data_IF_925782588721
#
_entry.id   IF_925782588721
#
_cell.length_a   1.000
_cell.length_b   1.000
_cell.length_c   1.000
_cell.angle_alpha   90.00
_cell.angle_beta   90.00
_cell.angle_gamma   90.00
#
_symmetry.space_group_name_H-M   'P 1'
#
loop_
_entity.id
_entity.type
_entity.pdbx_description
1 polymer ?
#
# COMPACT_ATOMS: atom_id res chain seq x y z
N UNK A 1 -1.42 -7.38 35.21
CA UNK A 1 -0.66 -6.01 34.34
C UNK A 1 -1.71 -4.92 33.91
N UNK A 2 -1.29 -4.11 34.23
CA UNK A 2 -2.63 -2.75 33.69
C UNK A 2 -2.67 -3.09 31.88
N UNK A 3 -3.86 -3.03 31.61
CA UNK A 3 -4.09 -2.89 30.35
C UNK A 3 -3.28 -1.88 29.78
N UNK A 4 -2.71 -1.85 28.56
CA UNK A 4 -2.07 -0.96 27.82
C UNK A 4 -3.36 -0.07 27.14
N UNK A 5 -2.56 1.18 27.13
CA UNK A 5 -4.13 2.40 26.74
C UNK A 5 -4.28 1.71 25.36
N UNK A 6 -5.54 1.67 24.55
CA UNK A 6 -6.01 1.14 23.52
C UNK A 6 -5.23 2.39 22.25
N UNK A 7 -4.77 1.55 21.38
CA UNK A 7 -4.28 2.71 20.49
C UNK A 7 -5.47 2.30 18.98
N UNK A 8 -5.77 3.23 18.32
CA UNK A 8 -7.07 2.64 16.90
C UNK A 8 -6.19 3.00 15.59
N UNK A 9 -5.78 1.59 15.01
CA UNK A 9 -5.46 1.49 14.08
C UNK A 9 -5.76 1.32 12.88
N UNK A 10 -5.68 1.97 11.74
CA UNK A 10 -6.37 1.45 10.39
C UNK A 10 -5.29 1.04 9.29
N UNK A 11 -5.72 0.07 8.57
CA UNK A 11 -5.04 -0.68 7.25
C UNK A 11 -5.96 -1.11 6.52
N UNK A 12 -5.51 -0.69 5.56
CA UNK A 12 -6.30 -0.54 3.70
C UNK A 12 -6.46 -2.51 4.02
N UNK A 13 -7.23 -2.64 3.53
CA UNK A 13 -7.67 -4.17 3.14
C UNK A 13 -7.26 -4.93 2.07
N UNK A 14 -7.78 -6.16 1.30
CA UNK A 14 -7.39 -6.57 0.39
C UNK A 14 -6.06 -6.85 -0.54
N UNK A 15 -5.33 -5.67 -0.33
CA UNK A 15 -3.67 -5.57 -0.76
C UNK A 15 -2.72 -6.34 -0.43
N UNK A 16 -2.44 -7.87 -0.64
CA UNK A 16 -0.98 -8.23 -0.23
C UNK A 16 -0.36 -7.97 -1.17
N UNK A 17 1.14 -8.17 -0.45
CA UNK A 17 1.85 -8.83 0.84
C UNK A 17 1.36 -7.82 1.86
N UNK A 18 0.83 -6.25 1.64
CA UNK A 18 0.91 -5.53 2.15
C UNK A 18 0.54 -5.50 3.55
N UNK A 19 -1.09 -5.65 3.30
CA UNK A 19 -2.30 -5.79 4.40
C UNK A 19 -3.44 -6.74 3.80
N UNK A 20 -3.78 -7.95 4.15
CA UNK A 20 -4.65 -8.89 3.52
C UNK A 20 -5.68 -10.03 4.28
N UNK A 21 -6.51 -10.58 4.02
CA UNK A 21 -6.76 -12.15 4.82
C UNK A 21 -6.29 -12.83 3.82
N UNK A 22 -5.61 -14.15 4.37
CA UNK A 22 -4.99 -15.14 3.69
C UNK A 22 -6.22 -16.14 4.06
N UNK A 23 -5.98 -17.16 3.10
CA UNK A 23 -6.89 -18.55 2.89
C UNK A 23 -7.40 -19.22 4.40
N UNK A 24 -6.90 -18.73 5.07
CA UNK A 24 -7.50 -19.01 6.12
C UNK A 24 -8.46 -18.17 7.46
N UNK A 25 -8.47 -17.11 6.92
CA UNK A 25 -9.15 -16.10 7.23
C UNK A 25 -8.85 -15.30 8.12
N UNK A 26 -7.68 -15.70 8.36
CA UNK A 26 -6.40 -14.48 8.73
C UNK A 26 -5.86 -13.60 8.56
N UNK A 27 -5.78 -12.40 9.59
CA UNK A 27 -5.20 -11.26 8.72
C UNK A 27 -3.40 -11.31 8.74
N UNK A 28 -2.89 -10.91 7.41
CA UNK A 28 -1.89 -11.11 7.13
C UNK A 28 -1.32 -9.82 6.68
N UNK A 29 0.43 -9.74 6.64
CA UNK A 29 0.92 -9.35 5.45
C UNK A 29 1.95 -8.07 6.58
N UNK A 30 2.85 -7.45 5.71
CA UNK A 30 4.17 -6.42 5.84
C UNK A 30 3.39 -5.46 6.62
N UNK A 31 2.70 -4.75 6.36
CA UNK A 31 1.99 -3.47 7.09
C UNK A 31 1.31 -3.75 8.45
N UNK A 32 0.51 -5.15 8.24
CA UNK A 32 0.06 -5.55 9.17
C UNK A 32 0.74 -5.95 10.37
N UNK A 33 1.87 -6.49 10.83
CA UNK A 33 3.04 -7.18 11.21
C UNK A 33 3.28 -6.31 11.52
N UNK A 34 3.90 -4.88 10.70
CA UNK A 34 4.37 -3.52 11.18
C UNK A 34 3.79 -2.91 12.21
N UNK A 35 2.78 -2.82 12.00
CA UNK A 35 1.62 -2.07 12.96
C UNK A 35 1.24 -2.89 14.43
N UNK A 36 1.11 -4.16 14.46
CA UNK A 36 1.01 -5.03 15.85
C UNK A 36 2.92 -4.73 16.38
N UNK A 37 3.83 -4.63 15.78
CA UNK A 37 4.60 -4.57 16.49
C UNK A 37 5.16 -3.40 17.06
N UNK A 38 4.50 -2.17 16.38
CA UNK A 38 4.53 -0.53 16.62
C UNK A 38 3.51 -0.44 18.00
N UNK A 39 2.57 -0.95 17.81
CA UNK A 39 1.91 -1.09 19.21
C UNK A 39 2.12 -1.48 20.23
N UNK A 40 3.27 -3.07 20.15
CA UNK A 40 3.80 -3.28 21.38
C UNK A 40 4.91 -2.70 21.62
N UNK A 41 5.54 -2.25 20.75
CA UNK A 41 6.61 -1.00 21.35
C UNK A 41 6.43 -0.03 22.12
N UNK A 42 4.91 0.91 21.72
CA UNK A 42 4.42 1.78 22.43
C UNK A 42 3.84 2.01 23.73
N UNK A 43 3.56 -0.04 24.15
CA UNK A 43 2.92 -0.27 25.04
C UNK A 43 1.47 -0.17 24.90
N UNK A 44 1.18 -0.49 24.22
CA UNK A 44 -0.50 -0.10 23.43
C UNK A 44 -0.89 -1.39 23.15
N UNK A 45 -2.22 -1.50 23.10
CA UNK A 45 -3.49 -2.68 22.39
C UNK A 45 -3.87 -1.90 21.11
N UNK A 46 -3.60 -2.94 20.06
CA UNK A 46 -4.09 -2.23 19.29
C UNK A 46 -5.66 -2.79 19.05
N UNK A 47 -6.41 -1.80 18.34
CA UNK A 47 -7.81 -1.77 17.86
C UNK A 47 -7.98 -1.32 16.16
N UNK A 48 -8.27 -2.71 15.72
CA UNK A 48 -8.09 -2.76 14.43
C UNK A 48 -9.27 -2.61 13.53
N UNK A 49 -9.09 -1.39 12.58
CA UNK A 49 -10.36 -0.65 11.28
C UNK A 49 -9.56 -1.07 9.84
N UNK A 50 -10.25 -1.88 9.07
CA UNK A 50 -10.04 -1.74 7.63
C UNK A 50 -11.00 -1.99 7.08
N UNK A 51 -10.41 -1.13 5.76
CA UNK A 51 -11.10 -1.02 5.03
C UNK A 51 -10.56 -0.13 3.73
N UNK A 52 -11.31 0.86 2.85
CA UNK A 52 -10.75 1.58 1.94
C UNK A 52 -9.92 2.77 2.61
N UNK A 53 -9.06 3.03 1.98
CA UNK A 53 -8.35 4.64 2.31
C UNK A 53 -8.90 5.46 2.55
N UNK A 54 -10.27 5.83 1.66
CA UNK A 54 -11.28 7.03 2.00
C UNK A 54 -11.48 6.86 3.34
N UNK A 55 -12.38 5.40 3.70
CA UNK A 55 -12.77 4.98 5.09
C UNK A 55 -11.90 5.65 6.29
N UNK A 56 -10.57 5.27 6.17
CA UNK A 56 -9.24 5.28 7.08
C UNK A 56 -9.23 6.67 7.38
N UNK A 57 -9.44 7.48 6.19
CA UNK A 57 -8.58 9.06 6.31
C UNK A 57 -9.98 9.80 6.74
N UNK A 58 -11.17 9.11 6.88
CA UNK A 58 -12.76 9.69 7.50
C UNK A 58 -12.36 9.36 8.95
N UNK A 59 -12.46 8.17 9.45
CA UNK A 59 -11.78 7.79 10.60
C UNK A 59 -10.28 8.73 11.85
N UNK A 60 -9.29 9.04 10.83
CA UNK A 60 -8.18 9.66 11.34
C UNK A 60 -8.86 11.07 11.62
N UNK A 61 -9.55 11.95 10.66
CA UNK A 61 -10.41 13.07 10.60
C UNK A 61 -10.99 13.01 12.18
N UNK A 62 -12.18 12.59 11.84
CA UNK A 62 -13.07 12.52 13.04
C UNK A 62 -12.59 11.99 14.17
N UNK A 63 -11.28 10.82 14.40
CA UNK A 63 -10.57 10.88 15.45
C UNK A 63 -11.28 9.40 16.35
N UNK A 64 -11.56 8.48 15.66
CA UNK A 64 -12.08 7.32 15.62
C UNK A 64 -10.96 6.24 15.33
N UNK A 65 -9.74 6.77 14.47
CA UNK A 65 -8.75 6.12 14.50
C UNK A 65 -7.37 6.90 14.95
N UNK A 66 -6.62 6.66 15.77
CA UNK A 66 -5.47 7.22 16.16
C UNK A 66 -4.48 7.51 14.85
N UNK A 67 -4.43 5.81 14.41
CA UNK A 67 -2.83 6.70 13.11
C UNK A 67 -3.75 5.43 12.08
N UNK A 68 -3.14 5.76 10.77
CA UNK A 68 -3.48 4.36 9.55
C UNK A 68 -2.00 4.46 8.80
N UNK A 69 -1.51 3.33 8.13
CA UNK A 69 -0.58 2.77 7.66
C UNK A 69 -1.20 3.09 6.32
N UNK A 70 0.51 2.92 5.21
CA UNK A 70 0.52 3.15 3.92
C UNK A 70 0.11 3.88 3.28
N UNK A 71 -0.06 5.76 4.03
CA UNK A 71 -0.42 6.84 3.04
C UNK A 71 1.05 7.50 2.47
N UNK A 72 1.17 7.66 1.64
CA UNK A 72 1.37 8.05 0.82
C UNK A 72 1.87 9.87 1.26
N UNK A 73 3.28 10.38 1.26
CA UNK A 73 3.43 11.55 1.09
C UNK A 73 2.95 12.93 0.35
N UNK A 74 2.54 12.07 -0.50
CA UNK A 74 1.73 13.41 -1.81
C UNK A 74 0.64 12.79 -2.84
N UNK A 75 0.05 13.80 -2.64
CA UNK A 75 0.23 14.79 -2.03
C UNK A 75 -0.59 14.99 -0.80
N UNK A 76 0.71 15.86 0.14
CA UNK A 76 0.01 16.31 1.30
C UNK A 76 -1.59 16.73 1.98
N UNK A 77 -2.27 15.58 2.75
CA UNK A 77 -3.71 15.98 3.04
C UNK A 77 -3.67 17.29 4.15
N UNK A 78 -4.22 18.22 3.94
CA UNK A 78 -4.68 18.72 4.90
C UNK A 78 -5.59 18.67 6.42
N UNK A 79 -4.83 18.66 7.68
CA UNK A 79 -4.95 17.95 9.09
C UNK A 79 -4.22 17.02 9.02
N UNK A 80 -3.29 16.23 8.53
CA UNK A 80 -3.17 15.68 8.81
C UNK A 80 -0.94 15.50 8.81
N UNK A 81 -0.42 14.59 9.56
CA UNK A 81 1.06 14.73 10.40
C UNK A 81 1.22 13.33 9.69
N UNK A 82 2.30 12.92 8.97
CA UNK A 82 3.18 12.06 8.21
C UNK A 82 4.25 11.71 8.97
N UNK A 83 4.57 10.34 9.50
CA UNK A 83 5.94 9.78 9.74
C UNK A 83 7.25 10.05 8.90
N UNK A 84 8.31 9.68 9.17
CA UNK A 84 9.18 9.33 7.98
C UNK A 84 8.66 7.80 7.19
N UNK A 85 9.11 7.98 5.99
CA UNK A 85 8.92 6.62 5.36
C UNK A 85 9.12 5.47 6.21
N UNK A 86 8.31 4.54 6.01
CA UNK A 86 9.17 3.34 6.25
C UNK A 86 9.28 2.36 5.46
N UNK A 87 9.30 2.25 4.08
CA UNK A 87 9.40 1.87 2.73
C UNK A 87 9.36 2.78 1.74
N UNK A 88 10.19 2.81 0.71
CA UNK A 88 9.70 3.50 -0.60
C UNK A 88 9.32 2.48 -1.87
N UNK A 89 8.38 2.93 -2.69
CA UNK A 89 7.64 1.92 -3.90
C UNK A 89 7.35 3.01 -4.95
N UNK A 90 7.39 2.34 -6.42
CA UNK A 90 6.94 3.14 -7.58
C UNK A 90 6.03 1.94 -7.81
N UNK A 91 5.51 3.14 -8.96
CA UNK A 91 4.02 1.96 -9.82
C UNK A 91 4.87 1.18 -10.96
N UNK A 92 3.95 0.76 -11.07
CA UNK A 92 4.57 -0.51 -12.33
C UNK A 92 3.14 -0.90 -13.03
N UNK A 93 3.29 -1.15 -14.85
CA UNK A 93 2.83 -1.49 -15.03
C UNK A 93 2.82 -3.32 -15.91
N UNK A 94 1.86 -3.90 -15.46
CA UNK A 94 2.07 -5.70 -15.56
C UNK A 94 1.03 -5.97 -16.98
N UNK A 95 0.99 -6.86 -18.08
CA UNK A 95 0.75 -7.20 -19.03
C UNK A 95 1.44 -8.19 -19.74
N UNK A 96 0.64 -8.86 -20.51
CA UNK A 96 0.62 -9.88 -21.10
C UNK A 96 2.18 -9.47 -22.57
N UNK A 97 2.86 -10.29 -22.80
CA UNK A 97 3.92 -9.61 -23.40
C UNK A 97 3.74 -9.63 -24.95
N UNK A 98 4.03 -8.34 -25.62
CA UNK A 98 3.09 -8.57 -27.05
C UNK A 98 1.68 -8.07 -26.83
N UNK A 99 1.02 -7.86 -25.95
CA UNK A 99 -0.45 -7.47 -25.39
C UNK A 99 -0.31 -5.80 -25.84
N UNK A 100 -1.93 -5.35 -25.42
CA UNK A 100 -2.27 -4.18 -25.58
C UNK A 100 -1.60 -3.45 -24.71
N UNK A 101 -0.52 -2.22 -24.49
CA UNK A 101 -0.09 -1.51 -23.98
C UNK A 101 -1.13 -0.25 -22.96
N UNK A 102 -0.18 0.57 -22.24
CA UNK A 102 -1.54 1.24 -21.61
C UNK A 102 -1.56 2.76 -22.34
N UNK A 103 -0.93 2.95 -23.44
CA UNK A 103 -0.76 4.53 -23.98
C UNK A 103 -1.79 4.07 -25.43
N UNK A 104 -2.46 2.45 -25.69
CA UNK A 104 -3.34 2.25 -26.46
C UNK A 104 -4.60 2.83 -26.65
N UNK A 105 -5.51 3.68 -27.03
CA UNK A 105 -6.51 3.74 -27.57
C UNK A 105 -8.06 2.64 -26.63
N UNK A 106 -8.62 3.45 -25.67
CA UNK A 106 -9.76 2.16 -25.46
C UNK A 106 -8.90 0.91 -24.53
N UNK A 107 -7.40 1.07 -23.84
CA UNK A 107 -7.01 -0.19 -23.53
C UNK A 107 -7.74 -0.21 -22.06
N UNK A 108 -7.94 -1.10 -21.10
CA UNK A 108 -8.44 -1.41 -20.16
C UNK A 108 -7.10 -1.87 -18.73
N UNK A 109 -7.45 -0.50 -17.76
CA UNK A 109 -6.21 -0.82 -16.82
C UNK A 109 -6.73 -0.63 -15.60
N UNK A 110 -6.24 -1.58 -14.95
CA UNK A 110 -6.62 -2.40 -13.83
C UNK A 110 -6.07 -1.40 -12.97
N UNK A 111 -7.06 -0.81 -11.76
CA UNK A 111 -5.93 0.23 -10.59
C UNK A 111 -6.74 -0.24 -9.30
N UNK A 112 -6.36 -0.36 -8.24
CA UNK A 112 -6.81 -0.99 -6.87
C UNK A 112 -7.76 0.52 -6.51
N UNK A 113 -8.68 0.14 -6.12
CA UNK A 113 -9.62 0.82 -5.95
C UNK A 113 -9.29 1.81 -4.67
N UNK A 114 -9.97 2.71 -4.79
CA UNK A 114 -9.20 4.24 -3.44
C UNK A 114 -7.87 4.35 -3.51
N UNK A 115 -6.80 4.00 -4.52
CA UNK A 115 -5.57 4.26 -4.34
C UNK A 115 -5.20 5.55 -4.90
N UNK A 116 -4.02 6.23 -4.75
CA UNK A 116 -3.53 7.45 -5.29
C UNK A 116 -3.77 7.27 -6.96
N UNK A 117 -3.50 6.02 -6.83
CA UNK A 117 -2.91 5.65 -8.67
C UNK A 117 -4.13 5.82 -9.61
N UNK A 118 -5.65 5.82 -9.13
CA UNK A 118 -6.58 6.22 -10.06
C UNK A 118 -6.28 7.32 -10.22
N UNK A 119 -6.05 8.27 -9.93
CA UNK A 119 -6.06 9.52 -10.30
C UNK A 119 -4.80 9.81 -11.17
N UNK A 120 -3.93 8.90 -10.66
CA UNK A 120 -2.68 9.32 -11.94
C UNK A 120 -2.78 8.46 -13.11
N UNK A 121 -3.47 7.27 -12.90
CA UNK A 121 -3.76 6.69 -14.27
C UNK A 121 -4.99 7.11 -15.04
N UNK A 122 -5.80 7.85 -14.98
CA UNK A 122 -6.77 8.79 -15.74
C UNK A 122 -6.00 10.18 -16.23
N UNK A 123 -4.91 10.67 -15.67
CA UNK A 123 -3.77 11.75 -15.93
C UNK A 123 -3.19 11.05 -17.22
N UNK A 124 -2.23 10.12 -16.79
CA UNK A 124 -1.41 9.14 -18.01
C UNK A 124 -1.68 8.82 -18.90
N UNK A 125 -3.42 8.50 -18.74
CA UNK A 125 -3.43 7.60 -20.05
C UNK A 125 -5.21 7.96 -19.91
N UNK A 126 -5.55 9.50 -20.55
CA UNK A 126 -6.77 9.83 -20.58
C UNK A 126 -8.04 9.15 -21.65
N UNK A 127 -7.09 8.02 -22.39
CA UNK A 127 -8.32 7.64 -23.32
C UNK A 127 -8.54 6.21 -23.03
N UNK A 128 -8.12 5.43 -22.01
CA UNK A 128 -7.96 4.52 -21.12
C UNK A 128 -9.34 4.19 -20.47
N UNK A 129 -9.54 2.98 -20.26
CA UNK A 129 -10.89 2.60 -19.43
C UNK A 129 -9.84 1.96 -18.19
N UNK A 130 -10.37 2.66 -17.00
CA UNK A 130 -10.24 2.52 -15.42
C UNK A 130 -11.28 1.48 -14.90
N UNK A 131 -10.40 0.35 -14.55
CA UNK A 131 -11.11 -0.35 -14.07
C UNK A 131 -10.90 -0.51 -12.27
N UNK A 132 -11.57 -0.45 -11.61
CA UNK A 132 -11.19 -0.68 -10.13
C UNK A 132 -11.44 -1.75 -9.65
N UNK A 133 -11.09 -2.45 -8.40
CA UNK A 133 -11.41 -3.38 -7.89
C UNK A 133 -9.92 -3.68 -6.59
N UNK A 134 -10.28 -4.84 -5.91
CA UNK A 134 -9.41 -5.08 -4.95
C UNK A 134 -7.78 -5.61 -5.86
N UNK A 135 -6.84 -6.41 -5.56
CA UNK A 135 -6.07 -6.31 -6.27
C UNK A 135 -5.74 -7.46 -6.72
N UNK A 136 -6.49 -8.65 -6.05
CA UNK A 136 -7.14 -9.73 -6.14
C UNK A 136 -8.08 -10.27 -7.22
N UNK A 137 -9.11 -9.30 -7.18
CA UNK A 137 -9.95 -8.79 -8.42
C UNK A 137 -8.96 -8.71 -9.68
N UNK A 138 -7.75 -7.59 -9.71
CA UNK A 138 -7.56 -7.49 -10.75
C UNK A 138 -6.54 -8.68 -11.28
N UNK A 139 -6.35 -8.96 -10.58
CA UNK A 139 -4.79 -9.71 -11.21
C UNK A 139 -5.71 -10.93 -12.04
N UNK A 140 -7.23 -11.49 -11.18
CA UNK A 140 -7.81 -12.60 -12.15
C UNK A 140 -8.85 -11.58 -13.41
N UNK A 141 -9.13 -10.50 -12.97
CA UNK A 141 -9.23 -9.80 -14.51
C UNK A 141 -7.79 -10.19 -15.41
N UNK A 142 -7.14 -9.49 -15.29
CA UNK A 142 -5.86 -9.44 -15.40
C UNK A 142 -5.62 -11.36 -16.58
N UNK A 143 -5.83 -11.90 -16.01
CA UNK A 143 -5.67 -13.70 -16.24
C UNK A 143 -6.61 -14.23 -17.30
N UNK A 144 -7.57 -13.59 -17.03
CA UNK A 144 -9.26 -13.71 -17.73
C UNK A 144 -9.25 -12.66 -19.00
N UNK A 145 -8.19 -12.07 -19.46
CA UNK A 145 -8.08 -10.91 -20.53
C UNK A 145 -9.15 -9.76 -20.43
N UNK A 146 -10.11 -9.64 -18.98
CA UNK A 146 -11.21 -8.63 -18.25
C UNK A 146 -10.36 -7.24 -18.25
N UNK A 147 -9.44 -7.16 -18.56
CA UNK A 147 -7.94 -5.80 -17.92
C UNK A 147 -6.90 -6.22 -19.08
N UNK A 148 -6.28 -5.13 -19.91
CA UNK A 148 -4.75 -5.63 -20.33
C UNK A 148 -3.68 -5.04 -19.70
N UNK A 149 -4.30 -4.36 -18.76
CA UNK A 149 -3.23 -4.11 -18.18
C UNK A 149 -3.04 -3.68 -16.66
N UNK A 150 -2.26 -3.76 -15.80
CA UNK A 150 -2.62 -4.00 -13.97
C UNK A 150 -1.56 -3.05 -14.23
N UNK A 151 -1.97 -1.58 -13.14
CA UNK A 151 -1.40 -0.40 -12.70
C UNK A 151 -1.36 -0.22 -11.04
N UNK A 152 0.11 -1.10 -10.83
CA UNK A 152 -0.20 -1.13 -9.48
C UNK A 152 1.24 -0.78 -9.14
N UNK A 153 1.43 -0.64 -7.44
CA UNK A 153 2.65 -0.37 -6.58
C UNK A 153 3.22 -1.93 -6.98
N UNK A 154 5.26 -1.62 -7.26
CA UNK A 154 5.95 -2.82 -7.67
C UNK A 154 5.88 -3.90 -6.56
N UNK A 155 5.69 -3.73 -5.41
CA UNK A 155 5.84 -4.44 -3.86
C UNK A 155 4.67 -6.21 -4.25
N UNK A 156 3.59 -5.28 -4.52
CA UNK A 156 2.38 -5.99 -5.03
C UNK A 156 2.54 -6.58 -6.61
N UNK A 157 2.93 -5.90 -7.38
CA UNK A 157 3.36 -5.92 -8.59
C UNK A 157 4.54 -7.17 -8.80
N UNK A 158 5.64 -7.41 -7.70
CA UNK A 158 6.16 -8.34 -7.85
C UNK A 158 6.16 -9.58 -7.00
N UNK A 159 5.30 -9.06 -6.53
CA UNK A 159 4.86 -10.26 -5.48
C UNK A 159 4.00 -11.50 -6.32
N UNK A 160 2.95 -10.70 -7.30
CA UNK A 160 2.13 -11.54 -8.41
C UNK A 160 3.11 -11.86 -9.49
N UNK A 161 4.32 -11.09 -10.30
CA UNK A 161 5.03 -11.66 -11.09
C UNK A 161 6.27 -13.18 -10.80
N UNK A 162 5.98 -12.69 -9.51
CA UNK A 162 7.24 -14.38 -8.93
C UNK A 162 6.29 -15.36 -8.86
N UNK A 163 4.82 -15.47 -8.66
CA UNK A 163 4.04 -16.56 -8.59
C UNK A 163 3.69 -18.00 -10.05
N UNK A 164 3.65 -18.51 -10.20
CA UNK A 164 3.44 -19.56 -11.34
C UNK A 164 2.29 -18.65 -12.42
N UNK A 165 1.38 -18.32 -11.82
CA UNK A 165 0.32 -17.30 -12.82
C UNK A 165 1.05 -16.09 -12.98
N UNK A 166 2.05 -15.74 -12.34
CA UNK A 166 2.82 -14.76 -12.77
C UNK A 166 3.72 -14.26 -14.14
N UNK A 167 3.97 -15.74 -14.43
CA UNK A 167 5.21 -16.28 -15.68
C UNK A 167 4.71 -16.33 -16.90
N UNK A 168 3.08 -16.05 -17.16
CA UNK A 168 2.55 -15.41 -17.90
C UNK A 168 2.50 -13.82 -18.52
N UNK A 169 2.83 -12.91 -17.54
CA UNK A 169 2.94 -11.69 -17.64
C UNK A 169 4.39 -10.74 -17.23
N UNK A 170 4.34 -10.07 -17.90
CA UNK A 170 6.13 -8.64 -17.96
C UNK A 170 5.49 -7.85 -17.20
N UNK A 171 6.55 -6.67 -16.70
CA UNK A 171 6.51 -5.97 -16.43
C UNK A 171 6.54 -4.83 -17.93
N UNK A 172 6.07 -4.03 -18.08
CA UNK A 172 5.59 -3.00 -19.24
C UNK A 172 6.46 -1.91 -18.93
N UNK A 173 7.30 -1.97 -20.08
CA UNK A 173 8.00 -0.44 -20.24
C UNK A 173 7.04 1.02 -20.25
N UNK A 174 6.91 1.43 -19.27
CA UNK A 174 6.21 3.20 -19.66
C UNK A 174 7.29 3.94 -19.36
N UNK A 175 7.13 5.31 -20.18
CA UNK A 175 7.87 5.99 -20.03
C UNK A 175 7.22 7.15 -18.69
N UNK A 176 8.04 6.66 -17.42
CA UNK A 176 7.98 7.40 -15.97
C UNK A 176 8.49 8.64 -16.23
N UNK A 177 8.02 9.86 -16.03
CA UNK A 177 8.57 11.11 -15.69
C UNK A 177 8.75 10.89 -14.09
N UNK A 178 9.30 12.41 -13.56
CA UNK A 178 9.99 12.24 -12.34
C UNK A 178 8.44 12.06 -11.27
N UNK A 179 7.23 12.05 -11.81
CA UNK A 179 6.51 11.87 -10.78
C UNK A 179 5.62 10.89 -10.51
N UNK A 180 6.48 9.64 -10.95
CA UNK A 180 6.34 8.44 -11.00
C UNK A 180 7.49 7.81 -9.73
N UNK A 181 8.36 8.34 -9.33
CA UNK A 181 9.73 8.17 -8.51
C UNK A 181 9.01 7.60 -7.32
N UNK A 182 9.78 6.88 -6.60
CA UNK A 182 9.59 6.13 -5.03
C UNK A 182 8.82 7.14 -4.53
N UNK A 183 7.85 6.70 -3.83
CA UNK A 183 6.78 7.47 -2.58
C UNK A 183 7.19 6.59 -1.84
N UNK A 184 7.29 7.72 -0.64
CA UNK A 184 7.75 6.84 0.80
C UNK A 184 6.08 6.37 1.27
N UNK A 185 5.66 5.18 1.42
CA UNK A 185 5.09 4.44 2.67
C UNK A 185 4.99 5.22 3.79
N UNK A 186 4.04 5.90 4.63
CA UNK A 186 4.24 6.23 6.08
C UNK A 186 3.25 5.97 6.56
N UNK A 187 3.32 6.46 8.34
CA UNK A 187 2.29 6.12 9.20
C UNK A 187 1.48 8.16 9.00
N UNK A 188 -0.14 7.80 9.07
CA UNK A 188 -0.71 9.43 8.99
C UNK A 188 -1.18 9.65 10.65
N UNK A 189 -1.17 10.40 10.94
CA UNK A 189 -1.92 10.98 12.35
C UNK A 189 -2.52 11.97 12.30
N UNK A 190 -3.58 12.16 12.82
CA UNK A 190 -4.35 14.31 12.65
C UNK A 190 -3.57 14.58 13.10
N UNK A 191 -3.43 16.11 12.69
CA UNK A 191 -2.83 17.48 13.10
C UNK A 191 -3.06 17.72 14.56
N UNK A 192 -1.68 18.30 15.25
CA UNK A 192 -2.20 18.34 16.77
C UNK A 192 -1.54 16.58 17.35
N UNK A 193 -1.59 15.69 16.96
CA UNK A 193 -0.69 14.59 17.24
C UNK A 193 0.12 14.72 17.11
N UNK A 194 0.88 15.15 17.97
CA UNK A 194 2.90 15.29 17.89
C UNK A 194 3.11 14.56 18.61
N UNK A 195 2.84 14.10 19.66
CA UNK A 195 3.39 13.19 20.71
C UNK A 195 3.48 11.80 20.09
N UNK A 196 2.20 11.77 19.81
CA UNK A 196 2.06 10.30 19.19
C UNK A 196 3.34 10.13 17.64
N UNK A 197 2.69 10.68 16.82
CA UNK A 197 4.28 10.71 15.74
C UNK A 197 5.46 11.27 16.63
N UNK A 198 5.42 11.38 17.13
CA UNK A 198 6.70 11.85 17.60
C UNK A 198 7.49 10.44 18.32
N UNK A 199 6.49 9.37 18.85
CA UNK A 199 6.49 7.96 19.68
C UNK A 199 7.03 7.38 18.44
N UNK A 200 5.87 7.16 16.95
CA UNK A 200 5.95 6.46 16.12
C UNK A 200 7.39 6.65 15.75
N UNK A 201 7.87 7.69 14.97
CA UNK A 201 8.90 8.22 14.65
C UNK A 201 10.11 7.72 15.28
N UNK A 202 10.11 7.70 16.29
CA UNK A 202 11.18 6.86 17.23
C UNK A 202 11.31 5.24 17.34
N UNK A 203 10.16 4.66 17.13
CA UNK A 203 10.14 3.41 17.12
C UNK A 203 10.27 2.84 15.59
N UNK A 204 9.93 3.35 14.31
CA UNK A 204 10.40 3.60 13.01
C UNK A 204 11.87 3.25 13.05
N UNK A 205 12.39 4.07 13.47
CA UNK A 205 13.90 4.54 13.54
C UNK A 205 14.50 3.41 13.77
N UNK A 206 14.31 3.24 15.12
CA UNK A 206 14.47 2.02 15.86
C UNK A 206 14.94 0.77 15.35
N UNK A 207 13.79 0.93 14.36
CA UNK A 207 13.27 -0.78 13.38
C UNK A 207 14.16 -0.61 11.86
N UNK A 208 14.71 0.59 11.86
CA UNK A 208 15.09 1.00 10.60
C UNK A 208 16.48 0.47 11.06
N UNK A 209 17.07 1.27 12.03
CA UNK A 209 18.46 1.27 12.12
C UNK A 209 19.32 -0.21 12.70
N UNK A 210 18.19 -0.80 13.45
CA UNK A 210 18.71 -2.24 13.97
C UNK A 210 18.40 -3.24 13.01
N UNK A 211 18.03 -2.97 11.66
CA UNK A 211 17.57 -4.22 10.50
C UNK A 211 16.39 -4.80 10.87
N UNK A 212 15.46 -4.96 11.93
CA UNK A 212 14.80 -5.75 12.02
C UNK A 212 13.52 -5.30 11.46
N UNK A 213 13.45 -4.00 10.62
CA UNK A 213 12.44 -4.02 9.49
C UNK A 213 13.00 -4.40 8.27
N UNK A 214 14.14 -4.59 7.93
CA UNK A 214 14.77 -5.35 6.87
C UNK A 214 14.50 -6.79 7.14
N UNK A 215 14.75 -7.38 8.08
CA UNK A 215 14.66 -8.79 8.21
C UNK A 215 13.13 -9.56 8.18
N UNK A 216 12.09 -8.60 8.55
CA UNK A 216 10.43 -8.39 8.47
C UNK A 216 10.12 -8.06 6.91
N UNK A 217 10.74 -7.86 6.18
CA UNK A 217 10.65 -7.78 4.75
C UNK A 217 10.99 -8.78 3.90
N UNK A 218 11.77 -9.34 4.21
CA UNK A 218 12.16 -10.50 3.70
C UNK A 218 10.97 -12.00 4.00
N UNK A 219 10.22 -11.38 4.96
CA UNK A 219 9.28 -12.42 5.11
C UNK A 219 8.21 -12.52 3.86
N UNK A 220 7.87 -10.95 3.43
CA UNK A 220 7.02 -10.84 2.29
C UNK A 220 7.48 -10.18 0.83
N UNK A 221 8.81 -10.09 0.95
CA UNK A 221 9.50 -9.55 0.10
C UNK A 221 11.03 -10.41 -0.62
N UNK A 222 10.94 -10.33 -1.86
CA UNK A 222 12.10 -10.83 -1.97
C UNK A 222 13.82 -9.81 -2.74
N UNK A 223 13.22 -8.57 -2.21
CA UNK A 223 14.17 -7.87 -2.89
C UNK A 223 14.41 -6.36 -1.73
N UNK A 224 14.90 -5.39 -1.40
CA UNK A 224 15.33 -4.32 -0.56
C UNK A 224 14.33 -3.36 -0.63
N UNK A 225 13.40 -2.76 -0.17
CA UNK A 225 12.11 -2.25 0.23
C UNK A 225 13.00 -0.60 0.90
N UNK A 226 13.69 -0.54 0.85
CA UNK A 226 14.33 0.70 1.27
C UNK A 226 15.35 1.23 0.82
#
# INVERSE_FOLDING_TARGET
>A
MAAGKELHVGLTDEYPPLSYVDANGQRRGFEFDLAADLCRRLGRTCVWTFGTQEKLLRGLRDGSLDLIFAQRLEPKQEGLLYSTPYYHSRAMCIGRPGGRGPDEAGARIGVYRGSVLVQRARGFWPEAIIVTGSVQELIERLKQGGIDVLFINDLAGYAFLLTDAGLEFDRLDIPFDAETRATGSCVAVRAGRHDLLAAVNRELKTLLYSGELHNRSRNYFQYIIY
#
